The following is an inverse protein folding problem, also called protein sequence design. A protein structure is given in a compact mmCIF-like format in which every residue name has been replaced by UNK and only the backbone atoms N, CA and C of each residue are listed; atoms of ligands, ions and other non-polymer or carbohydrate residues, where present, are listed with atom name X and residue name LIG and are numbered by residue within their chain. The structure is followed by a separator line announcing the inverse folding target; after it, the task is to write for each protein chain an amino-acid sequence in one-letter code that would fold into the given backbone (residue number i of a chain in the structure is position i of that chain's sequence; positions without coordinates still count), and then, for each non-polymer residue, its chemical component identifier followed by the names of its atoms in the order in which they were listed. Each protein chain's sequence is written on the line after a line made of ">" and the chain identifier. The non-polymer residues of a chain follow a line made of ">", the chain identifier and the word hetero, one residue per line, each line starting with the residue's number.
data_IF_050767140582
#
_entry.id   IF_050767140582
#
_cell.length_a   1.000
_cell.length_b   1.000
_cell.length_c   1.000
_cell.angle_alpha   90.00
_cell.angle_beta   90.00
_cell.angle_gamma   90.00
#
_symmetry.space_group_name_H-M   'P 1'
#
loop_
_entity.id
_entity.type
_entity.pdbx_description
1 polymer ?
#
# COMPACT_ATOMS: atom_id res chain seq x y z
N UNK A 1 20.30 -12.39 12.77
CA UNK A 1 19.67 -11.94 13.27
C UNK A 1 18.22 -11.22 13.10
N UNK A 2 18.74 -9.80 12.33
CA UNK A 2 17.60 -8.95 11.81
C UNK A 2 16.95 -9.96 10.46
N UNK A 3 17.23 -11.12 9.85
CA UNK A 3 16.66 -11.72 8.95
C UNK A 3 15.61 -12.56 9.28
N UNK A 4 15.70 -13.02 10.35
CA UNK A 4 15.32 -14.17 11.36
C UNK A 4 13.85 -13.22 11.72
N UNK A 5 14.07 -11.93 11.79
CA UNK A 5 13.02 -11.15 12.39
C UNK A 5 12.23 -10.14 11.34
N UNK A 6 12.90 -10.13 10.31
CA UNK A 6 12.45 -9.53 8.56
C UNK A 6 11.52 -10.39 8.23
N UNK A 7 11.83 -12.30 8.10
CA UNK A 7 10.79 -13.07 7.13
C UNK A 7 9.32 -12.51 7.63
N UNK A 8 9.24 -13.31 9.32
CA UNK A 8 8.25 -12.74 9.60
C UNK A 8 7.22 -11.62 9.49
N UNK A 9 7.95 -10.95 9.25
CA UNK A 9 7.16 -9.73 9.57
C UNK A 9 6.49 -9.65 8.00
N UNK A 10 7.71 -10.22 7.07
CA UNK A 10 6.91 -9.84 5.93
C UNK A 10 5.88 -10.67 5.37
N UNK A 11 5.92 -11.97 6.18
CA UNK A 11 4.47 -12.85 6.10
C UNK A 11 3.56 -12.04 6.87
N UNK A 12 3.65 -11.35 7.58
CA UNK A 12 2.29 -10.76 8.27
C UNK A 12 1.94 -9.45 7.68
N UNK A 13 2.80 -9.16 7.08
CA UNK A 13 2.38 -7.76 6.20
C UNK A 13 1.59 -7.79 4.58
N UNK A 14 2.32 -9.08 4.56
CA UNK A 14 1.75 -10.23 3.31
C UNK A 14 0.14 -10.68 3.86
N UNK A 15 0.05 -11.36 5.07
CA UNK A 15 -1.11 -11.27 5.30
C UNK A 15 -2.45 -10.38 5.29
N UNK A 16 -1.91 -9.39 6.06
CA UNK A 16 -2.34 -7.69 6.15
C UNK A 16 -2.58 -7.64 5.00
N UNK A 17 -1.71 -7.49 4.19
CA UNK A 17 -2.18 -6.83 2.87
C UNK A 17 -3.40 -7.55 1.81
N UNK A 18 -3.12 -8.80 2.04
CA UNK A 18 -4.47 -9.98 0.93
C UNK A 18 -5.51 -9.28 2.16
N UNK A 19 -5.36 -9.73 3.80
CA UNK A 19 -6.82 -8.48 4.21
C UNK A 19 -7.16 -7.20 3.55
N UNK A 20 -6.26 -6.60 3.82
CA UNK A 20 -6.41 -5.26 3.01
C UNK A 20 -7.12 -5.47 1.84
N UNK A 21 -7.18 -6.10 0.93
CA UNK A 21 -7.64 -6.51 -0.84
C UNK A 21 -8.98 -6.67 -0.61
N UNK A 22 -9.47 -7.55 0.15
CA UNK A 22 -11.01 -8.08 0.78
C UNK A 22 -11.95 -6.84 0.94
N UNK A 23 -11.30 -6.08 1.76
CA UNK A 23 -11.63 -4.64 1.87
C UNK A 23 -11.86 -3.88 1.33
N UNK A 24 -10.98 -3.65 0.08
CA UNK A 24 -11.07 -2.59 -0.97
C UNK A 24 -11.77 -2.95 -1.88
N UNK A 25 -12.26 -4.74 -1.69
CA UNK A 25 -13.10 -5.13 -2.99
C UNK A 25 -14.84 -4.83 -2.34
N UNK A 26 -15.00 -4.72 -0.89
CA UNK A 26 -16.09 -4.91 -0.39
C UNK A 26 -16.60 -3.43 -0.07
N UNK A 27 -14.97 -2.45 0.28
CA UNK A 27 -15.63 -1.06 0.20
C UNK A 27 -16.97 -0.45 -0.02
N UNK A 28 -17.56 0.19 0.89
CA UNK A 28 -19.21 0.76 0.83
C UNK A 28 -18.96 2.24 0.58
N UNK A 29 -17.97 2.82 0.73
CA UNK A 29 -17.59 4.16 -0.06
C UNK A 29 -16.78 4.37 -0.94
N UNK A 30 -16.73 5.70 -1.51
CA UNK A 30 -15.22 6.09 -2.20
C UNK A 30 -14.30 6.28 -1.57
N UNK A 31 -14.30 7.00 -0.42
CA UNK A 31 -13.39 7.36 0.96
C UNK A 31 -12.51 5.93 1.25
N UNK A 32 -13.39 4.98 1.55
CA UNK A 32 -13.03 4.18 2.58
C UNK A 32 -12.19 3.24 1.40
N UNK A 33 -12.48 3.19 -0.15
CA UNK A 33 -11.98 2.96 -1.16
C UNK A 33 -10.43 3.38 -1.06
N UNK A 34 -10.65 4.66 -1.09
CA UNK A 34 -9.32 5.36 -1.03
C UNK A 34 -8.24 4.89 0.47
N UNK A 35 -8.91 5.07 1.24
CA UNK A 35 -8.13 5.15 1.98
C UNK A 35 -7.70 3.47 2.63
N UNK A 36 -8.16 2.30 2.24
CA UNK A 36 -7.53 0.83 1.85
C UNK A 36 -6.60 0.87 0.82
N UNK A 37 -7.30 2.02 -0.20
CA UNK A 37 -6.42 1.26 -1.21
C UNK A 37 -4.81 2.18 -0.73
N UNK A 38 -5.09 3.14 0.07
CA UNK A 38 -3.65 3.70 0.40
C UNK A 38 -2.61 3.31 1.58
N UNK A 39 -3.82 2.48 2.64
CA UNK A 39 -2.95 1.46 3.26
C UNK A 39 -2.68 -0.01 2.76
N UNK A 40 -2.88 -0.42 1.62
CA UNK A 40 -2.81 -1.03 0.68
C UNK A 40 -1.16 -0.83 0.05
N UNK A 41 -1.08 0.35 -0.76
CA UNK A 41 -0.11 0.87 -0.85
C UNK A 41 1.20 0.72 0.07
N UNK A 42 0.64 1.47 1.15
CA UNK A 42 1.69 1.53 2.19
C UNK A 42 2.57 0.25 2.71
N UNK A 43 1.02 -0.49 2.57
CA UNK A 43 2.18 -2.37 3.36
C UNK A 43 2.81 -2.32 2.18
N UNK A 44 2.47 -2.65 0.80
CA UNK A 44 3.15 -3.13 -0.35
C UNK A 44 4.90 -2.72 -0.56
N UNK A 45 4.79 -1.33 0.21
CA UNK A 45 5.87 -0.78 0.27
C UNK A 45 6.79 -1.06 0.72
N UNK A 46 6.32 -1.13 2.29
CA UNK A 46 7.02 -2.09 3.43
C UNK A 46 7.49 -2.95 3.42
N UNK A 47 6.54 -4.01 2.56
CA UNK A 47 7.37 -5.40 2.43
C UNK A 47 8.23 -5.20 1.02
N UNK A 48 8.08 -4.02 0.17
CA UNK A 48 9.30 -4.10 -1.06
C UNK A 48 10.13 -3.48 -0.08
N UNK A 49 10.65 -2.99 1.02
CA UNK A 49 11.50 -2.24 1.51
C UNK A 49 12.13 -3.93 2.77
N UNK A 50 11.38 -4.32 3.14
CA UNK A 50 11.73 -5.43 3.74
C UNK A 50 12.52 -6.55 2.99
N UNK A 51 12.19 -6.72 2.01
CA UNK A 51 12.72 -8.02 1.26
C UNK A 51 13.95 -6.71 0.45
N UNK A 52 14.19 -5.95 0.14
CA UNK A 52 15.43 -5.22 -0.34
C UNK A 52 16.16 -5.33 0.29
N UNK A 53 15.93 -5.05 2.06
CA UNK A 53 16.97 -5.11 3.14
C UNK A 53 17.33 -6.77 3.18
N UNK A 54 16.55 -7.95 3.05
CA UNK A 54 16.81 -9.32 3.32
C UNK A 54 17.31 -9.97 2.47
N UNK A 55 17.35 -9.64 1.21
CA UNK A 55 18.06 -9.87 -0.03
C UNK A 55 19.21 -9.05 -0.69
N UNK A 56 19.33 -7.99 -0.22
CA UNK A 56 20.11 -6.63 -0.61
C UNK A 56 19.89 -6.40 -2.07
N UNK A 57 18.77 -6.56 -2.36
CA UNK A 57 18.44 -5.80 -3.42
C UNK A 57 17.96 -4.15 -3.75
N UNK A 58 19.44 -3.82 -4.34
CA UNK A 58 18.59 -2.04 -4.23
C UNK A 58 17.48 -1.65 -5.27
N UNK A 59 17.62 -2.36 -6.11
CA UNK A 59 17.00 -2.43 -7.51
C UNK A 59 15.26 -2.18 -6.72
N UNK A 60 15.03 -3.31 -5.46
CA UNK A 60 13.63 -2.95 -4.43
C UNK A 60 13.38 -1.49 -3.95
N UNK A 61 14.43 -1.29 -3.59
CA UNK A 61 14.15 0.25 -3.22
C UNK A 61 13.65 1.36 -4.14
N UNK A 62 14.51 0.94 -5.13
CA UNK A 62 13.86 2.09 -6.20
C UNK A 62 12.16 1.79 -6.65
N UNK A 63 11.98 0.40 -6.97
CA UNK A 63 10.47 0.04 -7.10
C UNK A 63 9.87 0.76 -6.10
N UNK A 64 10.38 0.37 -4.87
CA UNK A 64 9.16 0.91 -3.52
C UNK A 64 9.34 2.46 -3.75
N UNK A 65 9.91 3.21 -3.91
CA UNK A 65 9.86 4.63 -4.10
C UNK A 65 9.41 5.41 -5.14
N UNK A 66 9.30 4.17 -6.17
CA UNK A 66 8.31 4.26 -7.49
C UNK A 66 6.78 4.27 -7.39
N UNK A 67 6.57 3.13 -6.70
CA UNK A 67 5.19 2.85 -5.75
C UNK A 67 4.86 3.80 -5.01
N UNK A 68 5.46 4.38 -4.51
CA UNK A 68 5.05 5.41 -3.06
C UNK A 68 4.85 5.90 -4.21
N UNK A 69 5.31 7.22 -4.51
CA UNK A 69 4.86 8.35 -5.78
C UNK A 69 4.26 7.86 -6.62
N UNK A 70 3.84 6.91 -7.02
CA UNK A 70 2.66 6.26 -7.66
C UNK A 70 1.10 6.25 -6.95
N UNK A 71 1.30 6.14 -5.49
CA UNK A 71 0.20 6.08 -4.52
C UNK A 71 0.18 7.94 -4.17
N UNK A 72 1.19 8.35 -4.50
CA UNK A 72 0.69 10.00 -3.84
C UNK A 72 -0.05 10.72 -4.83
N UNK A 73 0.25 10.35 -6.12
CA UNK A 73 -0.30 10.98 -7.51
C UNK A 73 -1.92 10.49 -7.07
N UNK A 74 -1.80 9.16 -7.43
CA UNK A 74 -3.46 8.45 -7.06
C UNK A 74 -4.17 9.30 -6.05
N UNK A 75 -3.74 9.62 -5.00
CA UNK A 75 -4.18 10.35 -4.03
C UNK A 75 -4.82 11.52 -4.37
N UNK A 76 -4.04 12.13 -5.11
CA UNK A 76 -4.50 13.72 -5.71
C UNK A 76 -5.33 13.50 -6.26
N UNK A 77 -4.95 12.82 -7.71
CA UNK A 77 -6.03 12.56 -8.69
C UNK A 77 -7.50 12.30 -8.18
N UNK A 78 -7.62 11.56 -7.02
CA UNK A 78 -8.72 11.02 -6.60
C UNK A 78 -9.58 12.03 -5.82
N UNK A 79 -9.06 13.13 -4.90
CA UNK A 79 -8.98 14.05 -4.77
C UNK A 79 -9.60 15.24 -5.30
N UNK A 80 -8.70 15.61 -6.64
CA UNK A 80 -9.54 16.31 -7.59
C UNK A 80 -10.43 15.76 -8.34
N UNK A 81 -10.58 14.55 -8.76
CA UNK A 81 -12.01 14.21 -9.55
C UNK A 81 -12.95 13.80 -8.97
N UNK A 82 -13.10 14.21 -7.37
CA UNK A 82 -13.97 13.67 -7.09
C UNK A 82 -14.54 15.03 -6.12
N UNK A 83 -15.96 15.73 -6.49
CA UNK A 83 -16.65 16.84 -6.14
C UNK A 83 -17.01 16.50 -4.40
N UNK A 84 -17.44 16.90 -3.59
CA UNK A 84 -18.45 17.80 -2.16
C UNK A 84 -19.34 16.62 -2.78
N UNK A 85 -20.33 16.65 -3.90
CA UNK A 85 -21.49 16.19 -4.55
C UNK A 85 -21.07 14.34 -4.58
N UNK A 86 -19.89 14.12 -5.24
CA UNK A 86 -19.77 12.79 -5.10
C UNK A 86 -19.71 11.80 -3.46
N UNK A 87 -18.80 12.48 -2.97
CA UNK A 87 -18.29 11.92 -1.39
C UNK A 87 -20.01 12.06 -0.54
N UNK A 88 -21.31 12.65 -1.11
CA UNK A 88 -22.39 12.49 -0.17
C UNK A 88 -23.03 11.14 -0.57
N UNK A 89 -22.92 10.86 -2.20
CA UNK A 89 -23.28 9.70 -2.38
C UNK A 89 -22.64 8.12 -1.52
#
# INVERSE_FOLDING_TARGET
>A
MTEALLLPLSLFLLFNLLAGLWRLIVGPTRADRLLTSQLFATTAVAILLINAETYSLPSLRDVALVFALLGAVTAVAFVQRTSPADDLE
#
